data_IF_851361993574
#
_entry.id   IF_851361993574
#
_cell.length_a   1.000
_cell.length_b   1.000
_cell.length_c   1.000
_cell.angle_alpha   90.00
_cell.angle_beta   90.00
_cell.angle_gamma   90.00
#
_symmetry.space_group_name_H-M   'P 1'
#
loop_
_entity.id
_entity.type
_entity.pdbx_description
1 polymer ?
#
# COMPACT_ATOMS: atom_id res chain seq x y z
N UNK A 1 16.66 -19.67 5.21
CA UNK A 1 16.18 -18.67 3.87
C UNK A 1 14.94 -18.10 4.14
N UNK A 2 14.87 -16.49 3.84
CA UNK A 2 13.89 -16.00 3.81
C UNK A 2 12.90 -16.11 2.47
N UNK A 3 11.92 -16.52 2.37
CA UNK A 3 10.81 -17.02 1.44
C UNK A 3 10.57 -15.21 0.58
N UNK A 4 10.73 -15.20 -0.43
CA UNK A 4 10.22 -14.15 -0.94
C UNK A 4 9.20 -14.10 -2.09
N UNK A 5 8.04 -13.45 -1.89
CA UNK A 5 6.97 -12.97 -2.31
C UNK A 5 6.86 -11.51 -3.12
N UNK A 6 6.49 -12.34 -4.77
CA UNK A 6 6.18 -11.26 -5.38
C UNK A 6 4.56 -10.58 -5.90
N UNK A 7 4.48 -9.42 -5.90
CA UNK A 7 2.97 -8.16 -5.59
C UNK A 7 3.77 -7.50 -6.94
N UNK A 8 3.08 -7.73 -8.28
CA UNK A 8 3.29 -6.98 -9.27
C UNK A 8 4.71 -7.26 -10.15
N UNK A 9 4.99 -6.01 -9.46
CA UNK A 9 6.86 -6.12 -9.77
C UNK A 9 7.42 -5.58 -8.50
N UNK A 10 6.77 -6.06 -7.36
CA UNK A 10 7.33 -5.26 -6.37
C UNK A 10 7.84 -6.94 -5.15
N UNK A 11 9.34 -6.96 -5.27
CA UNK A 11 10.07 -8.32 -4.45
C UNK A 11 10.20 -8.02 -3.31
N UNK A 12 9.11 -8.77 -2.42
CA UNK A 12 9.21 -8.50 -0.71
C UNK A 12 9.46 -9.47 0.02
N UNK A 13 10.53 -9.48 1.12
CA UNK A 13 11.23 -10.07 1.81
C UNK A 13 12.62 -10.41 1.67
N UNK A 14 13.51 -11.01 2.94
CA UNK A 14 15.11 -11.47 2.72
C UNK A 14 15.58 -9.49 2.80
N UNK A 15 16.65 -9.53 1.50
CA UNK A 15 16.86 -8.00 1.71
C UNK A 15 16.55 -7.36 0.47
N UNK A 16 15.30 -7.44 0.19
CA UNK A 16 14.87 -6.47 -0.91
C UNK A 16 14.31 -5.12 -0.13
N UNK A 17 14.12 -4.11 -0.51
CA UNK A 17 14.19 -2.96 -0.01
C UNK A 17 12.45 -3.01 0.45
N UNK A 18 12.91 -2.12 1.54
CA UNK A 18 10.88 -1.94 2.48
C UNK A 18 9.93 -1.45 0.94
N UNK A 19 9.18 -2.28 1.30
CA UNK A 19 7.27 -1.90 0.84
C UNK A 19 6.37 -1.59 1.90
N UNK A 20 5.87 -0.52 1.83
CA UNK A 20 4.45 -0.06 2.80
C UNK A 20 3.11 -0.74 1.78
N UNK A 21 2.60 -1.23 2.73
CA UNK A 21 1.18 -1.23 2.65
C UNK A 21 0.40 -0.18 3.28
N UNK A 22 -0.72 0.71 2.93
CA UNK A 22 -0.98 1.85 3.48
C UNK A 22 -1.97 2.46 3.24
N UNK A 23 -3.14 2.90 3.73
CA UNK A 23 -4.97 3.77 2.98
C UNK A 23 -6.06 3.43 4.47
N UNK A 24 -6.44 4.04 3.78
CA UNK A 24 -7.72 3.83 4.61
C UNK A 24 -8.09 2.84 5.57
N UNK A 25 -9.00 2.72 6.66
CA UNK A 25 -9.39 1.56 7.28
C UNK A 25 -10.53 0.61 6.00
N UNK A 26 -11.21 2.39 5.32
CA UNK A 26 -12.48 1.61 4.73
C UNK A 26 -12.60 2.53 3.29
N UNK A 27 -13.10 2.32 2.01
CA UNK A 27 -13.72 3.13 1.50
C UNK A 27 -14.90 3.63 1.35
N UNK A 28 -14.43 4.97 1.78
CA UNK A 28 -15.91 5.96 2.34
C UNK A 28 -16.17 6.53 0.94
N UNK A 29 -15.44 6.91 0.04
CA UNK A 29 -16.02 7.35 -1.58
C UNK A 29 -14.69 7.39 -2.34
N UNK A 30 -15.37 7.45 -2.98
CA UNK A 30 -13.87 7.51 -4.49
C UNK A 30 -13.20 8.53 -4.86
N UNK A 31 -13.39 9.67 -4.19
CA UNK A 31 -12.70 10.79 -4.57
C UNK A 31 -11.75 10.51 -2.82
N UNK A 32 -12.41 10.51 -1.83
CA UNK A 32 -11.58 10.06 -0.37
C UNK A 32 -10.54 9.31 -0.62
N UNK A 33 -10.52 7.83 -1.35
CA UNK A 33 -9.47 7.78 -2.15
C UNK A 33 -8.52 7.39 -2.71
N UNK A 34 -9.14 8.30 -3.60
CA UNK A 34 -8.03 9.13 -4.61
C UNK A 34 -7.43 10.36 -3.85
N UNK A 35 -7.52 10.85 -3.40
CA UNK A 35 -6.97 11.93 -2.34
C UNK A 35 -6.08 11.20 -1.49
N UNK A 36 -6.74 10.35 -0.68
CA UNK A 36 -5.33 9.63 0.45
C UNK A 36 -4.23 8.84 -0.40
N UNK A 37 -4.44 8.68 -1.45
CA UNK A 37 -3.81 7.52 -2.68
C UNK A 37 -2.85 7.95 -3.52
N UNK A 38 -2.80 9.10 -3.71
CA UNK A 38 -1.87 10.81 -4.24
C UNK A 38 -1.32 11.22 -2.99
N UNK A 39 -1.98 11.46 -2.07
CA UNK A 39 -0.72 11.76 -0.74
C UNK A 39 0.58 10.96 -0.16
N UNK A 40 -0.28 9.36 -0.53
CA UNK A 40 0.65 8.37 -0.13
C UNK A 40 1.95 8.26 -0.73
N UNK A 41 1.53 8.82 -2.26
CA UNK A 41 2.57 8.01 -3.11
C UNK A 41 3.62 9.66 -3.29
N UNK A 42 2.70 10.74 -2.81
CA UNK A 42 3.95 12.06 -2.90
C UNK A 42 4.65 11.76 -2.07
N UNK A 43 4.47 11.91 -0.57
CA UNK A 43 4.82 10.99 0.88
C UNK A 43 5.86 9.67 0.46
N UNK A 44 6.06 8.69 -0.41
CA UNK A 44 6.67 7.75 -0.79
C UNK A 44 8.08 8.06 -1.68
N UNK A 45 7.56 9.34 -2.55
CA UNK A 45 8.74 9.27 -3.62
C UNK A 45 9.91 10.14 -3.12
N UNK A 46 10.34 10.82 -2.45
CA UNK A 46 11.47 11.13 -1.19
C UNK A 46 12.65 9.94 -1.45
N UNK A 47 11.62 8.79 -1.06
CA UNK A 47 12.55 7.77 -0.69
C UNK A 47 12.37 6.05 -1.69
N UNK A 48 11.59 6.68 -2.76
CA UNK A 48 11.59 5.26 -3.68
C UNK A 48 10.53 4.55 -2.85
N UNK A 49 10.21 4.66 -1.47
CA UNK A 49 9.52 3.63 -1.05
C UNK A 49 8.42 2.94 -1.99
N UNK A 50 8.29 1.51 -1.97
CA UNK A 50 6.99 1.10 -2.82
C UNK A 50 5.97 0.92 -1.85
N UNK A 51 4.90 1.71 -2.68
CA UNK A 51 3.68 1.57 -2.06
C UNK A 51 2.53 0.64 -2.58
N UNK A 52 2.00 0.13 -1.53
CA UNK A 52 0.91 -0.62 -2.59
C UNK A 52 -0.56 0.04 -1.56
N UNK A 53 -1.42 0.10 -2.23
CA UNK A 53 -2.82 1.25 -1.77
C UNK A 53 -3.80 -0.10 -1.27
N UNK A 54 -4.29 0.36 -0.04
CA UNK A 54 -4.89 -0.68 0.94
C UNK A 54 -6.05 -0.01 1.32
N UNK A 55 -7.44 -0.27 1.27
CA UNK A 55 -8.71 -0.16 1.81
C UNK A 55 -9.73 -1.38 1.95
N UNK A 56 -10.35 -1.58 2.58
CA UNK A 56 -11.52 -2.37 3.02
C UNK A 56 -12.26 -2.17 1.90
N UNK A 57 -13.07 -2.78 0.98
CA UNK A 57 -14.81 -2.50 0.67
C UNK A 57 -15.61 -2.85 1.40
N UNK A 58 -15.17 -3.80 2.15
CA UNK A 58 -16.46 -3.89 3.25
C UNK A 58 -16.07 -4.74 5.08
N UNK A 59 -16.94 -4.86 5.80
CA UNK A 59 -16.25 -4.45 7.13
C UNK A 59 -17.41 -5.29 7.62
N UNK A 60 -17.20 -6.66 7.56
CA UNK A 60 -18.34 -7.54 8.22
C UNK A 60 -18.09 -7.84 9.71
N UNK A 61 -17.46 -7.35 10.45
CA UNK A 61 -17.18 -7.59 11.74
C UNK A 61 -17.79 -6.65 12.73
N UNK A 62 -18.42 -5.61 12.13
CA UNK A 62 -18.96 -4.78 12.60
C UNK A 62 -20.55 -5.52 13.18
#
# INVERSE_FOLDING_TARGET
MTRIVTIGDIAIGGTHPFALIAGPCQLESLDHARRMCAGLLEACAPTGTRLIFKASYDKANR
#
